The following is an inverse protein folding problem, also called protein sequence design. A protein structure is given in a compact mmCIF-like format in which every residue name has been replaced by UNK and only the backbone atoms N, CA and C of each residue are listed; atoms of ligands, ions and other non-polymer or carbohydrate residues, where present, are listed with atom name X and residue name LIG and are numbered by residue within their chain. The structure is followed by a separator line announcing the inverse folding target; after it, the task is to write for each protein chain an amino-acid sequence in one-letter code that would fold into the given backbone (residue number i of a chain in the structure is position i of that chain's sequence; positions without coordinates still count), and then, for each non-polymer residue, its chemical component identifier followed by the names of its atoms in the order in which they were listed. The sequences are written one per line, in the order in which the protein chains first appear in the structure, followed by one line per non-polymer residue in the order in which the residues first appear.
data_IF_604289793326
#
_entry.id   IF_604289793326
#
_cell.length_a   1.000
_cell.length_b   1.000
_cell.length_c   1.000
_cell.angle_alpha   90.00
_cell.angle_beta   90.00
_cell.angle_gamma   90.00
#
_symmetry.space_group_name_H-M   'P 1'
#
loop_
_entity.id
_entity.type
_entity.pdbx_description
1 polymer ?
#
# COMPACT_ATOMS: atom_id res chain seq x y z
N UNK A 1 -0.75 -4.69 1.26
CA UNK A 1 0.69 -3.94 0.65
C UNK A 1 1.18 -2.41 1.12
N UNK A 2 0.24 -1.61 1.50
CA UNK A 2 0.34 -0.25 2.24
C UNK A 2 1.46 -0.53 3.43
N UNK A 3 0.94 -1.52 4.49
CA UNK A 3 1.74 -1.40 5.82
C UNK A 3 3.07 -1.60 4.81
N UNK A 4 3.25 -2.56 4.44
CA UNK A 4 4.94 -2.85 4.16
C UNK A 4 5.66 -1.53 3.21
N UNK A 5 5.03 -0.86 2.82
CA UNK A 5 5.51 0.70 2.12
C UNK A 5 6.05 1.22 3.27
N UNK A 6 5.30 1.82 4.08
CA UNK A 6 5.83 2.51 5.37
C UNK A 6 6.85 1.83 6.27
N UNK A 7 6.61 0.28 5.95
CA UNK A 7 8.28 -0.51 6.96
C UNK A 7 9.18 -0.50 6.29
N UNK A 8 8.62 -0.76 4.62
CA UNK A 8 10.38 -0.33 4.07
C UNK A 8 10.69 0.79 4.19
N UNK A 9 10.75 1.98 3.94
CA UNK A 9 10.44 3.28 4.13
C UNK A 9 11.58 3.41 5.30
N UNK A 10 11.11 3.20 6.54
CA UNK A 10 11.86 3.13 8.06
C UNK A 10 12.89 2.29 7.69
N UNK A 11 12.92 1.25 7.07
CA UNK A 11 14.23 0.74 7.17
C UNK A 11 15.28 0.77 6.29
N UNK A 12 14.74 2.13 5.27
CA UNK A 12 15.63 2.70 4.49
C UNK A 12 16.36 4.01 5.16
N UNK A 13 15.25 4.65 5.91
CA UNK A 13 15.45 5.82 6.63
C UNK A 13 15.85 5.38 8.31
N UNK A 14 16.49 4.46 8.44
CA UNK A 14 16.78 3.82 9.57
C UNK A 14 17.35 5.26 10.57
N UNK A 15 18.71 5.45 9.65
CA UNK A 15 19.91 6.49 10.49
C UNK A 15 19.47 7.77 10.82
N UNK A 16 18.51 8.28 9.51
CA UNK A 16 17.43 9.35 10.15
C UNK A 16 16.25 9.52 11.47
N UNK A 17 15.73 8.45 11.32
CA UNK A 17 14.68 7.75 12.09
C UNK A 17 15.65 8.03 13.68
N UNK A 18 16.32 7.42 14.01
CA UNK A 18 17.77 7.20 15.10
C UNK A 18 17.84 8.61 15.32
N UNK A 19 18.45 9.08 14.74
CA UNK A 19 18.56 10.94 14.64
C UNK A 19 17.77 11.66 14.99
N UNK A 20 17.19 11.65 14.33
CA UNK A 20 15.81 12.69 14.49
C UNK A 20 14.25 12.56 14.59
N UNK A 21 13.80 11.14 14.60
CA UNK A 21 12.61 10.62 15.06
C UNK A 21 11.94 10.78 13.26
N UNK A 22 10.66 10.23 13.59
CA UNK A 22 9.92 10.08 12.80
C UNK A 22 8.82 11.18 12.20
N UNK A 23 8.90 12.40 12.74
CA UNK A 23 8.48 13.67 11.94
C UNK A 23 9.29 13.93 11.37
N UNK A 24 10.89 13.97 11.05
CA UNK A 24 12.08 14.44 10.82
C UNK A 24 11.61 15.01 9.45
N UNK A 25 12.37 16.21 8.86
CA UNK A 25 11.78 16.66 7.30
C UNK A 25 13.49 16.50 6.97
N UNK A 26 13.34 16.12 5.82
CA UNK A 26 12.03 15.79 4.89
C UNK A 26 11.19 14.46 4.87
N UNK A 27 12.22 13.67 5.46
CA UNK A 27 11.65 12.07 5.42
C UNK A 27 10.01 11.69 5.66
N UNK A 28 9.69 12.98 6.39
CA UNK A 28 8.34 12.48 6.93
C UNK A 28 7.11 13.27 5.82
N UNK A 29 7.38 14.20 5.25
CA UNK A 29 6.77 15.34 3.98
C UNK A 29 7.05 14.09 3.12
N UNK A 30 7.86 13.36 2.81
CA UNK A 30 7.71 12.82 1.16
C UNK A 30 6.89 11.36 1.81
N UNK A 31 6.97 10.91 2.41
CA UNK A 31 5.85 9.89 3.15
C UNK A 31 4.77 9.90 2.80
N UNK A 32 3.84 10.88 3.49
CA UNK A 32 2.88 12.11 3.36
C UNK A 32 2.86 12.24 2.17
N UNK A 33 3.52 12.87 1.18
CA UNK A 33 3.08 12.82 -0.29
C UNK A 33 3.26 11.68 -1.02
N UNK A 34 3.69 10.71 -0.94
CA UNK A 34 3.54 9.32 -1.79
C UNK A 34 2.21 8.86 -1.04
N UNK A 35 1.91 8.62 0.50
CA UNK A 35 0.65 7.99 0.82
C UNK A 35 -0.53 9.04 0.16
N UNK A 36 -0.73 10.42 -0.25
CA UNK A 36 -1.91 10.86 -0.26
C UNK A 36 -1.96 11.66 -1.66
N UNK A 37 -0.65 11.83 -2.79
CA UNK A 37 -0.72 11.65 -3.68
C UNK A 37 -0.58 10.59 -4.68
N UNK A 38 -0.45 9.28 -4.30
CA UNK A 38 -0.66 8.14 -4.74
C UNK A 38 -1.17 7.38 -4.12
N UNK A 39 -1.29 7.06 -3.31
CA UNK A 39 -1.77 5.46 -2.66
C UNK A 39 -2.98 6.05 -2.47
N UNK A 40 -3.69 7.09 -1.89
CA UNK A 40 -5.03 7.39 -1.60
C UNK A 40 -6.04 7.41 -2.47
N UNK A 41 -5.46 8.46 -4.23
CA UNK A 41 -6.10 8.16 -5.39
C UNK A 41 -6.18 6.93 -6.12
N UNK A 42 -5.13 6.19 -6.15
CA UNK A 42 -5.12 4.70 -6.48
C UNK A 42 -6.40 3.97 -5.68
N UNK A 43 -6.30 3.71 -4.49
CA UNK A 43 -7.44 3.67 -3.95
C UNK A 43 -9.00 3.79 -3.92
N UNK A 44 -8.82 5.11 -4.05
CA UNK A 44 -10.09 5.67 -4.32
C UNK A 44 -11.03 5.89 -5.62
N UNK A 45 -10.04 5.48 -6.91
CA UNK A 45 -10.27 5.04 -8.13
C UNK A 45 -10.61 3.76 -8.32
N UNK A 46 -9.98 2.54 -7.46
CA UNK A 46 -10.36 1.29 -7.79
C UNK A 46 -11.71 0.76 -6.82
N UNK A 47 -12.11 1.53 -5.80
CA UNK A 47 -13.33 1.36 -5.20
C UNK A 47 -14.79 2.30 -5.60
N UNK A 48 -14.13 3.37 -6.06
CA UNK A 48 -15.13 4.11 -6.82
C UNK A 48 -15.28 3.40 -8.41
N UNK A 49 -14.68 3.11 -9.20
CA UNK A 49 -14.73 2.51 -10.37
C UNK A 49 -14.82 1.49 -10.38
N UNK A 50 -14.54 0.49 -9.44
CA UNK A 50 -14.06 -0.84 -9.99
C UNK A 50 -14.89 -1.63 -8.14
N UNK A 51 -15.70 -1.32 -7.58
CA UNK A 51 -15.94 -1.76 -6.02
C UNK A 51 -15.72 -3.34 -6.19
N UNK A 52 -16.84 -4.14 -6.81
CA UNK A 52 -17.11 -5.22 -7.28
C UNK A 52 -15.49 -6.58 -6.78
N UNK A 53 -14.21 -5.83 -7.78
CA UNK A 53 -13.19 -6.33 -7.54
C UNK A 53 -12.28 -6.20 -6.35
N UNK A 54 -12.74 -4.63 -6.28
CA UNK A 54 -12.10 -4.15 -4.81
C UNK A 54 -12.33 -4.99 -3.41
N UNK A 55 -13.54 -4.88 -3.33
CA UNK A 55 -14.25 -6.15 -2.52
C UNK A 55 -13.66 -8.02 -2.41
N UNK A 56 -12.81 -8.24 -3.73
CA UNK A 56 -12.67 -9.28 -4.10
C UNK A 56 -14.09 -10.32 -4.24
N UNK A 57 -15.21 -9.40 -4.87
CA UNK A 57 -16.36 -10.39 -4.53
C UNK A 57 -17.29 -10.53 -3.62
N UNK A 58 -16.46 -10.47 -1.95
CA UNK A 58 -17.37 -11.03 -1.13
C UNK A 58 -18.20 -10.25 -1.05
N UNK A 59 -18.44 -9.14 -0.95
CA UNK A 59 -19.47 -8.26 -0.57
C UNK A 59 -20.46 -7.71 -1.91
N UNK A 60 -21.71 -7.41 -1.88
CA UNK A 60 -22.03 -6.76 -3.01
C UNK A 60 -22.05 -5.13 -2.97
N UNK A 61 -21.78 -4.45 -3.67
CA UNK A 61 -21.01 -3.19 -3.52
C UNK A 61 -22.49 -2.78 -3.67
N UNK A 62 -23.11 -2.67 -3.95
CA UNK A 62 -25.25 -1.71 -4.15
C UNK A 62 -25.70 -2.26 -2.74
N UNK A 63 -25.03 -3.27 -1.94
CA UNK A 63 -25.87 -3.45 -0.14
C UNK A 63 -24.70 -2.43 0.81
N UNK A 64 -23.39 -1.41 0.15
CA UNK A 64 -22.68 -0.78 0.99
C UNK A 64 -22.76 0.66 0.75
N UNK A 65 -23.29 1.26 1.57
CA UNK A 65 -23.07 2.85 1.86
C UNK A 65 -21.72 3.15 1.25
N UNK A 66 -22.19 4.25 0.20
CA UNK A 66 -20.75 5.01 -0.45
C UNK A 66 -19.93 5.21 0.53
N UNK A 67 -20.64 6.08 1.65
CA UNK A 67 -19.73 6.79 3.12
C UNK A 67 -18.86 5.57 3.47
N UNK A 68 -18.67 4.24 3.29
CA UNK A 68 -17.95 3.44 3.67
C UNK A 68 -16.77 2.99 3.02
N UNK A 69 -16.55 3.85 1.23
CA UNK A 69 -15.37 4.10 0.63
C UNK A 69 -14.25 5.27 1.59
N UNK A 70 -15.00 6.10 1.96
CA UNK A 70 -14.21 7.21 2.50
C UNK A 70 -13.26 6.39 3.51
N UNK A 71 -13.55 5.88 4.82
CA UNK A 71 -12.75 5.14 5.43
C UNK A 71 -11.93 4.56 5.27
N UNK A 72 -11.88 3.60 4.27
CA UNK A 72 -11.25 2.77 3.73
C UNK A 72 -10.16 3.59 3.03
N UNK A 73 -10.66 4.03 2.11
CA UNK A 73 -9.42 5.17 1.28
C UNK A 73 -8.21 5.87 2.35
N UNK A 74 -8.68 6.10 3.22
CA UNK A 74 -7.75 7.16 4.79
C UNK A 74 -7.08 5.71 4.80
N UNK A 75 -7.90 4.72 5.38
CA UNK A 75 -7.11 3.63 6.22
C UNK A 75 -6.17 3.28 4.92
N UNK A 76 -6.09 3.21 3.70
CA UNK A 76 -5.14 3.06 2.96
C UNK A 76 -4.11 3.75 3.04
N UNK A 77 -3.97 5.25 3.21
CA UNK A 77 -3.12 5.95 3.91
C UNK A 77 -1.96 5.78 4.70
N UNK A 78 -3.31 5.54 5.72
CA UNK A 78 -3.24 5.29 7.31
C UNK A 78 -2.19 4.51 7.27
N UNK A 79 -2.30 2.91 6.44
CA UNK A 79 -1.54 2.22 6.60
C UNK A 79 -0.11 2.33 6.55
N UNK A 80 -0.29 3.35 5.08
CA UNK A 80 1.77 3.85 5.36
C UNK A 80 1.93 4.38 6.36
N UNK A 81 1.37 5.31 6.81
CA UNK A 81 2.04 6.38 7.62
C UNK A 81 2.00 5.70 9.30
N UNK A 82 0.98 4.82 9.23
CA UNK A 82 1.15 4.12 10.44
C UNK A 82 2.56 2.66 10.61
N UNK A 83 2.56 1.88 9.11
CA UNK A 83 3.50 1.37 9.05
C UNK A 83 4.83 2.16 9.22
N UNK A 84 5.35 2.89 8.76
CA UNK A 84 6.59 4.26 8.94
C UNK A 84 6.81 4.27 10.54
N UNK A 85 5.85 5.06 11.16
CA UNK A 85 5.45 5.22 12.41
C UNK A 85 5.83 3.96 13.40
N UNK A 86 5.23 3.08 13.35
CA UNK A 86 5.41 1.48 13.80
C UNK A 86 7.06 1.72 14.22
N UNK A 87 7.11 0.97 12.61
CA UNK A 87 8.60 0.51 11.93
C UNK A 87 9.64 1.45 12.68
N UNK A 88 8.93 2.80 12.70
CA UNK A 88 10.22 3.93 13.17
C UNK A 88 10.53 3.72 14.57
N UNK A 89 9.46 3.73 14.83
CA UNK A 89 9.87 3.74 17.21
C UNK A 89 10.38 2.25 16.89
N UNK A 90 10.03 1.48 16.72
CA UNK A 90 10.44 -0.05 16.85
C UNK A 90 12.35 0.56 16.43
N UNK A 91 12.49 1.14 15.19
CA UNK A 91 14.18 1.25 15.04
C UNK A 91 14.41 2.26 15.60
N UNK A 92 14.16 2.85 16.68
CA UNK A 92 14.71 3.61 17.75
C UNK A 92 15.29 2.96 18.89
N UNK A 93 14.45 2.04 19.23
CA UNK A 93 14.47 0.99 20.02
C UNK A 93 15.55 -0.02 19.85
N UNK A 94 16.25 0.02 19.02
CA UNK A 94 16.98 -1.07 18.17
C UNK A 94 16.62 -2.71 18.17
N UNK A 95 14.66 -2.78 17.74
CA UNK A 95 14.07 -3.87 17.68
C UNK A 95 14.65 -4.39 16.05
N UNK A 96 15.54 -4.24 15.24
CA UNK A 96 15.91 -4.38 13.95
C UNK A 96 15.35 -5.65 13.40
N UNK A 97 15.29 -7.15 14.34
CA UNK A 97 15.33 -8.15 13.93
C UNK A 97 13.48 -8.05 14.10
N UNK A 98 13.24 -8.06 15.07
CA UNK A 98 11.20 -7.80 14.71
C UNK A 98 11.01 -7.08 13.88
N UNK A 99 11.08 -5.71 13.81
CA UNK A 99 10.60 -5.25 12.32
C UNK A 99 10.71 -5.73 11.01
N UNK A 100 11.77 -6.41 11.06
CA UNK A 100 12.08 -7.68 9.85
C UNK A 100 11.67 -8.98 10.14
N UNK A 101 11.23 -9.47 10.80
CA UNK A 101 10.34 -10.71 11.27
C UNK A 101 8.75 -9.90 10.72
N UNK A 102 8.35 -8.98 11.22
CA UNK A 102 6.93 -8.58 11.13
C UNK A 102 6.91 -8.67 8.99
N UNK A 103 8.11 -7.71 8.76
CA UNK A 103 7.65 -7.16 7.59
C UNK A 103 7.80 -8.38 6.55
N UNK A 104 8.66 -9.69 7.26
CA UNK A 104 8.58 -11.35 6.42
C UNK A 104 7.24 -11.64 6.41
N UNK A 105 6.69 -11.49 7.62
CA UNK A 105 5.32 -12.27 7.88
C UNK A 105 4.30 -11.49 7.11
N UNK A 106 4.06 -9.98 7.00
CA UNK A 106 2.80 -9.45 6.16
C UNK A 106 3.48 -9.98 4.30
N UNK A 107 4.62 -10.45 4.01
CA UNK A 107 5.17 -10.26 3.04
C UNK A 107 4.36 -12.20 2.67
N UNK A 108 4.79 -12.78 3.32
CA UNK A 108 4.18 -14.79 3.22
C UNK A 108 2.41 -13.82 3.25
N UNK A 109 2.22 -13.53 4.39
CA UNK A 109 0.43 -13.68 4.59
C UNK A 109 0.34 -13.03 3.09
N UNK A 110 0.28 -11.62 2.70
CA UNK A 110 0.02 -11.09 1.13
C UNK A 110 0.28 -12.30 0.27
N UNK A 111 1.60 -13.20 0.11
CA UNK A 111 1.92 -14.14 -0.84
C UNK A 111 0.35 -15.31 -1.01
N UNK A 112 0.30 -15.54 0.49
CA UNK A 112 -0.91 -16.49 0.35
C UNK A 112 -2.41 -15.98 0.21
N UNK A 113 -2.57 -14.57 0.60
CA UNK A 113 -4.09 -14.23 0.09
C UNK A 113 -4.12 -14.35 -1.37
N UNK A 114 -3.01 -13.52 -2.02
CA UNK A 114 -2.81 -13.51 -3.57
C UNK A 114 -2.89 -14.87 -4.26
N UNK A 115 -2.31 -15.62 -3.66
CA UNK A 115 -2.41 -17.11 -3.92
C UNK A 115 -3.91 -17.73 -4.14
N UNK A 116 -4.51 -17.84 -3.15
CA UNK A 116 -5.73 -18.01 -2.46
C UNK A 116 -6.59 -17.43 -3.28
N UNK A 117 -6.61 -16.16 -3.60
CA UNK A 117 -7.67 -15.46 -3.91
C UNK A 117 -7.40 -15.47 -5.75
N UNK A 118 -6.58 -15.75 -6.21
CA UNK A 118 -5.85 -15.56 -7.39
C UNK A 118 -6.85 -15.66 -8.93
N UNK A 119 -7.83 -16.59 -8.61
CA UNK A 119 -9.13 -16.55 -9.65
C UNK A 119 -10.30 -15.40 -9.25
N UNK A 120 -10.14 -14.72 -8.57
CA UNK A 120 -11.38 -13.92 -7.65
C UNK A 120 -10.11 -12.49 -8.55
N UNK A 121 -8.85 -12.13 -8.25
CA UNK A 121 -8.21 -11.12 -9.08
C UNK A 121 -8.31 -11.09 -10.02
N UNK A 122 -7.90 -12.42 -10.76
CA UNK A 122 -7.82 -12.68 -11.96
C UNK A 122 -9.24 -12.49 -13.45
N UNK A 123 -10.27 -12.21 -12.44
CA UNK A 123 -11.51 -12.22 -12.94
C UNK A 123 -12.09 -10.74 -12.99
N UNK A 124 -12.51 -10.16 -14.34
CA UNK A 124 -13.26 -9.12 -14.19
C UNK A 124 -14.92 -9.66 -14.24
N UNK A 125 -15.70 -8.89 -13.47
CA UNK A 125 -17.12 -8.76 -13.95
C UNK A 125 -17.78 -7.81 -12.71
N UNK A 126 -18.99 -7.64 -12.80
CA UNK A 126 -19.40 -7.14 -11.97
C UNK A 126 -19.95 -8.16 -10.41
N UNK A 127 -20.39 -7.94 -9.46
CA UNK A 127 -21.30 -8.67 -8.22
C UNK A 127 -21.66 -10.20 -8.87
N UNK A 128 -23.01 -9.96 -9.29
CA UNK A 128 -23.96 -10.49 -9.80
C UNK A 128 -23.05 -11.47 -11.25
N UNK A 129 -22.31 -10.91 -11.87
CA UNK A 129 -21.83 -11.51 -12.96
C UNK A 129 -20.59 -12.92 -12.24
N UNK A 130 -19.82 -12.02 -11.24
CA UNK A 130 -19.49 -13.18 -10.64
C UNK A 130 -19.99 -14.14 -9.77
N UNK A 131 -20.72 -14.43 -9.36
CA UNK A 131 -21.54 -15.39 -8.73
C UNK A 131 -22.67 -16.64 -9.41
N UNK A 132 -22.81 -16.09 -10.70
CA UNK A 132 -22.95 -16.85 -11.84
C UNK A 132 -21.82 -17.31 -12.82
N UNK A 133 -20.83 -17.13 -12.72
CA UNK A 133 -19.21 -17.55 -13.22
C UNK A 133 -19.15 -16.72 -14.96
N UNK A 134 -19.97 -15.31 -14.95
CA UNK A 134 -19.60 -14.94 -16.15
C UNK A 134 -18.93 -13.81 -16.41
N UNK A 135 -17.76 -14.00 -15.68
CA UNK A 135 -16.55 -13.36 -15.48
C UNK A 135 -15.60 -13.38 -16.41
N UNK A 136 -14.98 -12.67 -17.48
CA UNK A 136 -13.68 -12.09 -17.97
C UNK A 136 -12.51 -11.75 -17.53
N UNK A 137 -11.42 -12.57 -18.07
CA UNK A 137 -10.08 -12.27 -17.37
C UNK A 137 -9.94 -10.67 -17.76
N UNK A 138 -9.09 -10.41 -16.54
CA UNK A 138 -8.88 -8.78 -16.16
C UNK A 138 -8.37 -8.01 -17.41
N UNK A 139 -7.19 -8.83 -17.63
CA UNK A 139 -6.52 -8.00 -19.41
C UNK A 139 -7.51 -8.21 -20.33
N UNK A 140 -8.48 -8.48 -20.38
CA UNK A 140 -9.49 -8.39 -21.50
C UNK A 140 -10.20 -6.94 -21.42
N UNK A 141 -9.97 -5.98 -20.56
CA UNK A 141 -10.42 -5.02 -20.15
C UNK A 141 -10.02 -3.67 -19.43
N UNK A 142 -10.52 -2.87 -19.29
CA UNK A 142 -10.34 -1.57 -19.27
C UNK A 142 -9.52 -1.90 -17.42
N UNK A 143 -10.15 -2.45 -16.62
CA UNK A 143 -9.45 -2.81 -15.33
C UNK A 143 -7.95 -3.40 -15.29
N UNK A 144 -7.94 -4.69 -16.26
CA UNK A 144 -6.62 -4.61 -16.41
C UNK A 144 -5.75 -3.62 -16.64
N UNK A 145 -5.13 -2.40 -17.51
CA UNK A 145 -4.81 -1.71 -17.67
C UNK A 145 -4.56 -0.46 -16.80
N UNK A 146 -5.95 -0.16 -16.30
CA UNK A 146 -5.44 0.59 -14.40
C UNK A 146 -5.25 -0.17 -13.20
N UNK A 147 -5.21 -1.28 -13.44
CA UNK A 147 -4.35 -2.02 -12.25
C UNK A 147 -3.27 -2.13 -12.61
N UNK A 148 -2.68 -1.95 -14.10
CA UNK A 148 -1.05 -2.04 -14.68
C UNK A 148 -0.63 -0.46 -14.51
N UNK A 149 -1.29 0.60 -14.64
CA UNK A 149 -0.78 1.74 -14.33
C UNK A 149 -1.10 1.90 -13.05
N UNK A 150 -2.33 1.70 -12.20
CA UNK A 150 -2.03 1.71 -10.70
C UNK A 150 -0.48 1.30 -10.06
N UNK A 151 -0.27 0.09 -10.30
CA UNK A 151 1.16 -0.69 -9.93
C UNK A 151 2.34 0.17 -10.44
N UNK A 152 2.48 1.02 -11.81
CA UNK A 152 3.56 1.58 -12.32
C UNK A 152 3.90 2.87 -11.34
N UNK A 153 2.61 3.87 -11.10
CA UNK A 153 2.45 4.68 -9.93
C UNK A 153 2.76 4.17 -8.25
N UNK A 154 2.70 3.05 -8.07
CA UNK A 154 2.86 2.93 -6.49
C UNK A 154 4.08 2.60 -6.45
N UNK A 155 4.87 1.68 -7.43
CA UNK A 155 6.53 1.32 -7.47
C UNK A 155 7.59 2.24 -7.84
N UNK A 156 6.88 3.27 -8.58
CA UNK A 156 7.67 4.18 -9.51
C UNK A 156 8.09 5.17 -8.49
N UNK A 157 6.71 5.72 -7.41
CA UNK A 157 6.83 6.93 -6.39
C UNK A 157 7.68 6.31 -5.04
N UNK A 158 7.00 5.02 -5.06
CA UNK A 158 7.86 4.12 -4.17
C UNK A 158 9.39 4.13 -3.99
N UNK A 159 9.66 4.20 -5.15
CA UNK A 159 11.24 3.80 -5.19
C UNK A 159 11.67 5.10 -5.43
N UNK A 160 10.81 6.37 -6.11
CA UNK A 160 11.69 7.36 -5.72
C UNK A 160 11.89 8.14 -4.40
N UNK A 161 10.64 7.67 -4.00
CA UNK A 161 10.59 7.88 -2.14
C UNK A 161 11.80 7.34 -1.55
N UNK A 162 11.76 6.07 -2.05
CA UNK A 162 13.39 5.34 -1.10
C UNK A 162 14.80 5.69 -1.59
N UNK A 163 14.94 6.15 -2.98
CA UNK A 163 16.09 7.19 -3.49
C UNK A 163 16.52 8.45 -2.22
N UNK A 164 15.36 9.38 -2.41
CA UNK A 164 15.36 10.21 -1.75
C UNK A 164 15.61 9.89 -0.24
N UNK A 165 15.12 8.98 0.53
CA UNK A 165 15.23 8.76 2.02
C UNK A 165 16.50 8.19 2.09
N UNK A 166 17.12 7.53 1.41
CA UNK A 166 18.35 7.15 1.03
C UNK A 166 19.21 8.01 1.05
N UNK A 167 19.35 8.97 0.34
CA UNK A 167 20.18 10.12 0.54
C UNK A 167 19.96 10.49 1.45
N UNK A 168 18.80 11.16 1.94
CA UNK A 168 18.83 12.07 3.36
C UNK A 168 19.64 11.24 4.61
N UNK A 169 19.59 10.21 4.65
CA UNK A 169 20.06 9.07 5.60
C UNK A 169 21.66 9.04 5.30
N UNK A 170 22.18 9.27 3.74
CA UNK A 170 24.12 9.36 4.30
C UNK A 170 23.89 10.70 4.21
N UNK A 171 23.25 12.10 4.25
CA UNK A 171 23.97 13.36 4.92
C UNK A 171 23.67 13.27 6.49
N UNK A 172 22.51 12.86 7.28
CA UNK A 172 23.01 12.28 8.34
C UNK A 172 23.87 11.89 9.21
N UNK A 173 24.53 10.75 8.57
CA UNK A 173 25.80 10.37 8.80
C UNK A 173 27.06 11.00 8.70
N UNK A 174 27.13 11.97 8.01
CA UNK A 174 28.21 13.10 8.07
C UNK A 174 27.78 14.19 8.95
N UNK A 175 26.89 14.18 9.54
CA UNK A 175 27.09 15.22 10.81
C UNK A 175 27.72 14.80 11.98
#
# INVERSE_FOLDING_TARGET
MNLLFGIGFALIARDRLRADGPFAAPAFPLIVLHAAAVVMPVALYFYAVHPAWSWLYWFDPKKLSGIAVLPLMVGHAALVIGGWYIAGMMLRRNFMNAVLYVGAALVVTLLVLVVSNIHRLSTAADFIGYQVNKGVSLFNVQLGWAFIVSLLALFGSAVYVAIELRADGRRVRSR
#
